data_IF_969651606450
#
_entry.id   IF_969651606450
#
_cell.length_a   1.000
_cell.length_b   1.000
_cell.length_c   1.000
_cell.angle_alpha   90.00
_cell.angle_beta   90.00
_cell.angle_gamma   90.00
#
_symmetry.space_group_name_H-M   'P 1'
#
loop_
_entity.id
_entity.type
_entity.pdbx_description
1 polymer ?
#
# COMPACT_ATOMS: atom_id res chain seq x y z
N UNK A 1 25.42 16.09 25.77
CA UNK A 1 24.47 16.29 24.78
C UNK A 1 24.84 16.51 23.42
N UNK A 2 24.99 15.34 22.91
CA UNK A 2 26.11 14.84 21.74
C UNK A 2 25.31 15.71 20.33
N UNK A 3 26.07 16.84 20.26
CA UNK A 3 25.54 17.32 18.92
C UNK A 3 25.20 16.53 17.98
N UNK A 4 24.39 16.01 17.23
CA UNK A 4 24.18 15.57 15.58
C UNK A 4 23.71 16.57 14.86
N UNK A 5 24.72 16.58 13.92
CA UNK A 5 24.16 17.47 12.40
C UNK A 5 22.36 16.90 12.13
N UNK A 6 22.18 18.16 11.39
CA UNK A 6 20.74 18.18 11.36
C UNK A 6 20.59 17.00 9.87
N UNK A 7 21.03 17.14 9.25
CA UNK A 7 21.14 15.92 7.93
C UNK A 7 21.11 14.63 8.69
N UNK A 8 22.13 14.13 9.81
CA UNK A 8 21.98 12.84 9.95
C UNK A 8 20.45 12.74 10.88
N UNK A 9 19.88 13.98 11.83
CA UNK A 9 18.55 13.55 12.69
C UNK A 9 17.54 13.27 11.52
N UNK A 10 17.59 13.81 10.32
CA UNK A 10 16.56 13.80 9.36
C UNK A 10 16.11 12.22 8.62
N UNK A 11 17.88 12.12 8.54
CA UNK A 11 18.08 10.76 7.93
C UNK A 11 17.60 9.55 8.71
N UNK A 12 17.75 9.55 10.05
CA UNK A 12 17.23 8.50 11.18
C UNK A 12 15.45 8.98 11.02
N UNK A 13 15.18 10.27 10.95
CA UNK A 13 13.83 10.08 10.89
C UNK A 13 12.81 9.53 9.36
N UNK A 14 13.57 10.13 8.67
CA UNK A 14 13.33 9.42 7.17
C UNK A 14 13.44 7.64 7.32
N UNK A 15 14.43 7.36 8.01
CA UNK A 15 14.16 5.80 7.83
C UNK A 15 13.52 5.24 9.10
N UNK A 16 13.08 6.06 10.19
CA UNK A 16 11.82 5.25 11.37
C UNK A 16 10.54 5.71 9.82
N UNK A 17 10.14 6.67 8.82
CA UNK A 17 9.15 7.04 8.53
C UNK A 17 9.19 5.76 7.50
N UNK A 18 10.08 5.21 6.99
CA UNK A 18 9.87 4.05 6.29
C UNK A 18 9.97 3.09 6.33
N UNK A 19 10.43 2.57 7.81
CA UNK A 19 10.11 1.23 8.27
C UNK A 19 9.71 0.66 8.87
N UNK A 20 9.04 1.67 9.98
CA UNK A 20 8.20 1.77 12.06
C UNK A 20 7.10 1.25 11.48
N UNK A 21 6.53 0.05 10.47
CA UNK A 21 5.63 -0.98 10.49
C UNK A 21 4.35 -0.72 10.90
N UNK A 22 4.08 0.92 11.43
CA UNK A 22 2.84 1.90 11.58
C UNK A 22 2.63 2.06 10.69
N UNK A 23 1.46 2.70 9.99
CA UNK A 23 0.67 3.66 9.00
C UNK A 23 1.64 4.19 8.67
N UNK A 24 1.73 4.17 7.19
CA UNK A 24 2.88 5.63 7.07
C UNK A 24 3.01 7.10 7.53
N UNK A 25 1.41 7.32 7.11
CA UNK A 25 1.08 8.61 7.74
C UNK A 25 1.26 9.20 8.79
N UNK A 26 0.87 7.96 10.01
CA UNK A 26 0.97 7.94 11.61
C UNK A 26 2.75 8.00 11.52
N UNK A 27 3.19 7.13 10.67
CA UNK A 27 4.58 7.38 10.91
C UNK A 27 5.34 8.91 10.72
N UNK A 28 5.08 9.41 9.72
CA UNK A 28 5.20 10.82 8.66
C UNK A 28 4.52 11.84 10.19
N UNK A 29 3.48 11.95 10.69
CA UNK A 29 2.98 12.77 12.43
C UNK A 29 3.95 12.72 13.30
N UNK A 30 4.43 11.24 14.15
CA UNK A 30 4.90 11.27 14.89
C UNK A 30 6.33 11.83 14.57
N UNK A 31 6.97 11.63 13.40
CA UNK A 31 8.24 12.03 13.27
C UNK A 31 8.60 13.50 13.15
N UNK A 32 7.43 14.24 12.50
CA UNK A 32 7.64 15.13 12.10
C UNK A 32 6.98 16.47 13.87
N UNK A 33 6.04 15.92 14.59
CA UNK A 33 6.11 16.24 15.57
C UNK A 33 7.40 16.31 16.60
N UNK A 34 7.93 15.23 16.44
CA UNK A 34 8.90 15.06 17.19
C UNK A 34 10.38 16.00 16.76
N UNK A 35 10.60 15.94 15.48
CA UNK A 35 11.37 16.97 14.88
C UNK A 35 11.04 18.59 15.58
N UNK A 36 9.37 18.79 14.91
CA UNK A 36 9.66 20.61 15.61
C UNK A 36 8.97 20.59 16.74
N UNK A 37 8.18 19.85 17.80
CA UNK A 37 7.43 20.13 18.70
C UNK A 37 7.44 19.41 19.80
N UNK A 38 8.01 18.30 20.15
CA UNK A 38 8.78 17.54 21.26
C UNK A 38 9.71 18.31 22.18
N UNK A 39 9.21 18.73 23.22
CA UNK A 39 9.97 18.95 23.97
C UNK A 39 12.02 17.81 24.30
N UNK A 40 11.25 16.75 24.18
CA UNK A 40 12.84 16.22 24.25
C UNK A 40 13.49 15.94 22.61
N UNK A 41 12.55 16.06 22.03
CA UNK A 41 12.77 16.32 20.63
C UNK A 41 13.66 17.47 20.42
N UNK A 42 14.41 17.57 18.81
CA UNK A 42 15.70 18.33 18.61
C UNK A 42 14.73 19.84 18.10
N UNK A 43 13.34 19.90 18.13
CA UNK A 43 12.55 21.32 18.13
C UNK A 43 13.62 22.11 16.75
N UNK A 44 13.43 21.52 15.46
CA UNK A 44 13.83 22.47 14.59
C UNK A 44 12.84 22.85 13.69
N UNK A 45 13.26 24.01 13.26
CA UNK A 45 11.94 24.63 12.00
C UNK A 45 12.32 23.92 10.77
N UNK A 46 11.56 22.83 10.19
CA UNK A 46 11.90 22.40 9.58
C UNK A 46 11.12 23.29 7.61
N UNK A 47 12.38 23.22 6.67
CA UNK A 47 11.83 23.86 5.67
C UNK A 47 11.21 23.15 4.68
N UNK A 48 10.65 23.74 3.50
CA UNK A 48 9.79 23.08 2.35
C UNK A 48 10.50 21.68 1.81
N UNK A 49 11.57 21.63 1.47
CA UNK A 49 12.28 20.66 1.48
C UNK A 49 12.64 19.33 2.29
N UNK A 50 12.84 19.94 3.33
CA UNK A 50 12.84 18.74 4.63
C UNK A 50 11.53 18.12 4.90
N UNK A 51 10.55 18.97 4.80
CA UNK A 51 9.02 18.32 5.07
C UNK A 51 8.88 17.15 3.62
N UNK A 52 9.02 17.82 2.59
CA UNK A 52 8.94 17.13 1.50
C UNK A 52 9.77 15.61 0.71
N UNK A 53 11.01 15.75 1.72
CA UNK A 53 11.82 14.46 2.14
C UNK A 53 10.75 13.52 3.06
N UNK A 54 10.16 13.61 4.00
CA UNK A 54 9.64 12.64 5.07
C UNK A 54 8.19 12.34 4.01
N UNK A 55 7.46 13.57 3.90
CA UNK A 55 6.47 13.09 3.26
C UNK A 55 6.81 11.89 1.94
N UNK A 56 7.74 12.43 0.93
CA UNK A 56 8.26 11.23 -0.32
C UNK A 56 8.13 9.50 0.57
N UNK A 57 9.25 9.92 1.97
CA UNK A 57 9.24 8.35 3.10
C UNK A 57 8.02 8.14 3.45
N UNK A 58 7.14 8.82 3.37
CA UNK A 58 5.44 7.88 3.73
C UNK A 58 5.21 7.85 2.33
N UNK A 59 4.98 8.39 1.44
CA UNK A 59 4.35 7.79 0.08
C UNK A 59 4.72 6.90 -0.67
N UNK A 60 6.12 6.85 -0.38
CA UNK A 60 7.27 5.35 -0.78
C UNK A 60 6.84 4.46 -0.41
N UNK A 61 6.31 4.38 0.82
CA UNK A 61 6.20 3.34 2.25
C UNK A 61 4.61 2.58 1.86
N UNK A 62 3.65 3.45 1.56
CA UNK A 62 2.56 3.68 0.91
C UNK A 62 2.49 2.48 -0.16
N UNK A 63 3.14 2.95 -1.34
CA UNK A 63 3.46 2.28 -2.46
C UNK A 63 3.70 0.98 -2.37
N UNK A 64 4.71 0.64 -1.80
CA UNK A 64 5.44 -0.43 -1.33
C UNK A 64 4.22 -1.88 -0.86
N UNK A 65 3.66 -1.21 0.20
CA UNK A 65 2.47 -2.05 1.09
C UNK A 65 1.49 -2.56 -0.23
N UNK A 66 1.01 -1.42 -0.86
CA UNK A 66 -0.16 -1.73 -2.09
C UNK A 66 0.59 -2.71 -2.79
N UNK A 67 1.62 -2.86 -3.54
CA UNK A 67 2.11 -3.11 -4.62
C UNK A 67 2.90 -4.85 -3.86
N UNK A 68 3.26 -4.97 -2.80
CA UNK A 68 2.96 -6.34 -2.04
C UNK A 68 1.83 -6.68 -1.95
N UNK A 69 1.08 -6.14 -1.68
CA UNK A 69 -0.36 -6.88 -1.24
C UNK A 69 -1.19 -7.32 -2.69
N UNK A 70 -0.60 -6.72 -3.47
CA UNK A 70 -1.27 -6.56 -4.84
C UNK A 70 -0.88 -7.46 -6.04
N UNK A 71 0.81 -8.18 -5.60
CA UNK A 71 1.48 -9.05 -5.88
C UNK A 71 0.84 -10.51 -5.85
N UNK A 72 0.67 -10.98 -6.70
CA UNK A 72 -0.38 -12.32 -6.51
C UNK A 72 0.62 -13.34 -6.06
N UNK A 73 2.23 -13.74 -6.35
CA UNK A 73 3.16 -13.97 -6.61
C UNK A 73 3.59 -14.18 -4.10
N UNK A 74 2.77 -12.66 -4.07
CA UNK A 74 3.11 -12.71 -2.45
C UNK A 74 1.96 -13.74 -1.81
N UNK A 75 1.51 -13.97 -2.22
CA UNK A 75 -0.14 -15.13 -1.59
C UNK A 75 0.27 -16.22 -1.09
N UNK A 76 1.78 -17.06 -1.02
CA UNK A 76 2.66 -18.04 -0.56
C UNK A 76 3.18 -17.53 0.57
N UNK A 77 3.20 -16.06 0.55
CA UNK A 77 4.69 -15.47 2.00
C UNK A 77 4.33 -15.00 3.03
N UNK A 78 4.21 -15.30 4.37
CA UNK A 78 3.58 -14.68 5.52
C UNK A 78 3.90 -13.14 5.38
N UNK A 79 4.19 -12.46 4.61
CA UNK A 79 4.19 -10.71 4.66
C UNK A 79 3.02 -10.45 3.68
N UNK A 80 1.95 -11.47 2.81
CA UNK A 80 0.95 -10.94 1.96
C UNK A 80 -0.42 -10.80 3.44
N UNK A 81 -1.52 -9.82 3.07
CA UNK A 81 -2.03 -9.24 3.94
C UNK A 81 -3.60 -9.26 3.21
N UNK A 82 -3.58 -9.55 1.56
CA UNK A 82 -4.74 -9.43 0.15
C UNK A 82 -4.80 -8.42 0.67
N UNK A 83 -5.69 -8.53 -0.72
CA UNK A 83 -6.27 -7.04 -1.80
C UNK A 83 -7.36 -6.19 -0.90
N UNK A 84 -8.07 -6.68 0.29
CA UNK A 84 -8.43 -5.83 1.07
C UNK A 84 -7.38 -4.69 1.45
N UNK A 85 -6.57 -5.27 2.26
CA UNK A 85 -5.16 -4.37 2.52
C UNK A 85 -4.59 -3.59 1.49
N UNK A 86 -4.50 -3.89 0.91
CA UNK A 86 -4.20 -2.55 -0.83
C UNK A 86 -5.31 -1.93 -0.13
N UNK A 87 -6.65 -1.82 -0.84
CA UNK A 87 -7.44 -1.57 -1.10
C UNK A 87 -7.66 0.07 0.20
N UNK A 88 -7.40 -0.94 1.13
CA UNK A 88 -7.49 0.24 2.22
C UNK A 88 -6.45 1.46 2.56
N UNK A 89 -4.99 0.55 2.31
CA UNK A 89 -3.59 1.51 1.93
C UNK A 89 -3.57 2.88 0.63
N UNK A 90 -4.53 2.02 -0.06
CA UNK A 90 -4.47 2.89 -1.40
C UNK A 90 -5.08 4.01 -1.31
N UNK A 91 -6.43 3.87 -0.37
CA UNK A 91 -7.27 5.01 0.07
C UNK A 91 -6.93 6.38 1.05
N UNK A 92 -6.03 5.30 2.09
CA UNK A 92 -5.04 6.44 3.30
C UNK A 92 -3.76 7.11 2.51
N UNK A 93 -3.99 6.45 0.99
CA UNK A 93 -2.42 7.27 0.68
C UNK A 93 -2.60 8.60 -0.07
N UNK A 94 -3.86 8.27 -0.56
CA UNK A 94 -4.88 9.35 -1.96
C UNK A 94 -5.02 10.49 -0.41
N UNK A 95 -6.04 9.74 0.44
CA UNK A 95 -6.39 11.00 1.56
C UNK A 95 -4.83 11.75 2.08
N UNK A 96 -3.96 10.86 2.20
CA UNK A 96 -2.72 11.60 2.81
C UNK A 96 -1.83 12.64 1.82
N UNK A 97 -2.02 12.46 0.81
CA UNK A 97 -1.43 13.36 -0.48
C UNK A 97 -2.48 14.45 -0.44
N UNK A 98 -4.01 14.30 -0.30
CA UNK A 98 -4.63 15.41 -0.44
C UNK A 98 -4.84 16.26 0.84
N UNK A 99 -4.24 15.85 2.04
CA UNK A 99 -3.98 16.51 3.47
C UNK A 99 -2.54 17.31 2.96
N UNK A 100 -2.11 16.69 2.55
CA UNK A 100 -0.57 17.23 2.71
C UNK A 100 0.04 18.41 1.36
N UNK A 101 -1.31 18.29 0.46
CA UNK A 101 -1.24 18.81 -1.11
C UNK A 101 -0.14 18.40 -1.46
N UNK A 102 0.43 17.46 -1.61
CA UNK A 102 1.35 16.91 -2.80
C UNK A 102 0.93 15.84 -3.30
N UNK A 103 1.74 15.87 -5.04
CA UNK A 103 0.87 15.04 -5.89
C UNK A 103 1.35 13.68 -5.30
N UNK A 104 0.53 12.62 -5.47
CA UNK A 104 0.76 10.86 -5.31
C UNK A 104 1.10 10.42 -6.59
N UNK A 105 1.90 11.42 -7.01
CA UNK A 105 2.78 10.99 -8.91
C UNK A 105 3.36 9.81 -8.72
N UNK A 106 2.45 8.74 -9.86
CA UNK A 106 2.96 7.28 -10.80
C UNK A 106 1.96 6.56 -9.31
N UNK A 107 2.05 6.88 -8.47
CA UNK A 107 1.15 5.77 -7.72
C UNK A 107 -0.35 5.25 -8.61
N UNK A 108 -1.21 6.03 -8.83
CA UNK A 108 -2.29 5.63 -9.63
C UNK A 108 -1.83 4.38 -10.73
N UNK A 109 -0.88 4.64 -11.57
CA UNK A 109 -0.64 3.91 -12.88
C UNK A 109 0.05 2.42 -12.31
N UNK A 110 0.56 2.93 -11.76
CA UNK A 110 1.53 1.48 -10.93
C UNK A 110 0.37 0.71 -10.26
N UNK A 111 -0.07 1.15 -9.60
CA UNK A 111 -1.40 0.03 -8.65
C UNK A 111 -2.47 -0.06 -9.39
N UNK A 112 -2.60 0.18 -10.27
CA UNK A 112 -3.81 0.27 -11.94
C UNK A 112 -3.04 -1.22 -12.35
N UNK A 113 -2.02 -0.85 -12.98
CA UNK A 113 -1.09 -2.28 -13.60
C UNK A 113 -1.39 -3.27 -12.86
N UNK A 114 -0.60 -3.23 -11.39
CA UNK A 114 -0.77 -4.44 -10.75
C UNK A 114 -1.94 -5.45 -10.28
N UNK A 115 -2.68 -4.32 -10.05
CA UNK A 115 -4.60 -4.95 -9.82
C UNK A 115 -4.54 -5.16 -11.10
N UNK A 116 -4.52 -4.85 -12.17
CA UNK A 116 -4.99 -5.79 -13.59
C UNK A 116 -4.07 -6.80 -13.76
N UNK A 117 -2.91 -6.93 -13.62
CA UNK A 117 -1.92 -8.13 -13.50
C UNK A 117 -2.45 -9.16 -12.45
N UNK A 118 -3.01 -8.67 -11.50
CA UNK A 118 -3.47 -9.76 -10.13
C UNK A 118 -4.84 -10.45 -10.50
N UNK A 119 -5.53 -9.50 -11.19
CA UNK A 119 -6.84 -10.38 -12.11
C UNK A 119 -6.65 -11.07 -12.84
N UNK A 120 -5.76 -10.83 -13.75
CA UNK A 120 -5.27 -11.42 -15.04
C UNK A 120 -4.52 -12.96 -14.07
N UNK A 121 -4.11 -13.01 -13.75
CA UNK A 121 -3.41 -14.00 -12.54
C UNK A 121 -4.10 -15.24 -12.12
N UNK A 122 -5.17 -14.14 -11.22
CA UNK A 122 -6.26 -15.25 -10.29
C UNK A 122 -6.81 -15.89 -11.58
N UNK A 123 -7.45 -15.36 -12.14
CA UNK A 123 -8.49 -16.05 -13.63
C UNK A 123 -7.84 -17.18 -14.17
N UNK A 124 -6.69 -17.12 -14.52
CA UNK A 124 -6.09 -17.98 -14.68
C UNK A 124 -5.58 -19.26 -14.07
N UNK A 125 -5.14 -18.85 -12.98
CA UNK A 125 -5.06 -20.16 -11.42
C UNK A 125 -6.46 -20.85 -11.26
N UNK A 126 -7.90 -19.74 -11.38
CA UNK A 126 -8.85 -20.67 -11.05
C UNK A 126 -10.01 -21.55 -12.19
N UNK A 127 -8.69 -21.53 -13.28
CA UNK A 127 -9.62 -22.19 -14.40
C UNK A 127 -8.47 -23.18 -14.99
N UNK A 128 -7.51 -23.58 -13.89
CA UNK A 128 -6.43 -24.90 -14.15
C UNK A 128 -6.71 -25.89 -13.01
N UNK A 129 -7.49 -25.18 -12.06
CA UNK A 129 -7.22 -26.14 -10.98
C UNK A 129 -8.01 -27.40 -10.99
N UNK A 130 -7.09 -28.95 -11.02
CA UNK A 130 -8.22 -30.02 -11.47
C UNK A 130 -9.19 -30.50 -10.11
N UNK A 131 -10.20 -30.29 -10.61
CA UNK A 131 -11.29 -30.98 -9.65
C UNK A 131 -11.20 -32.31 -9.19
N UNK A 132 -9.99 -32.74 -8.67
CA UNK A 132 -9.60 -34.28 -8.23
C UNK A 132 -9.87 -34.53 -6.79
N UNK A 133 -10.98 -34.91 -6.61
CA UNK A 133 -11.51 -35.60 -4.94
C UNK A 133 -10.22 -36.07 -4.19
N UNK A 134 -10.42 -35.19 -3.13
CA UNK A 134 -8.97 -35.26 -2.30
C UNK A 134 -7.80 -34.57 -2.78
N UNK A 135 -7.62 -34.03 -3.51
CA UNK A 135 -6.54 -32.99 -3.24
C UNK A 135 -6.56 -32.11 -2.58
N UNK A 136 -5.86 -32.16 -1.16
CA UNK A 136 -5.38 -30.67 -0.30
C UNK A 136 -5.36 -29.75 -1.41
N UNK A 137 -5.81 -28.42 -1.57
CA UNK A 137 -5.66 -27.34 -2.23
C UNK A 137 -4.43 -26.87 -1.16
N UNK A 138 -2.70 -26.80 -1.49
CA UNK A 138 -1.85 -26.23 -0.95
C UNK A 138 -1.90 -24.83 -1.12
N UNK A 139 -2.78 -24.00 -1.91
CA UNK A 139 -2.53 -23.15 -2.85
C UNK A 139 -3.59 -22.53 -1.70
N UNK A 140 -3.69 -20.74 -1.37
CA UNK A 140 -4.81 -20.26 -0.69
C UNK A 140 -5.84 -19.74 -1.72
N UNK A 141 -6.94 -19.76 -1.25
CA UNK A 141 -8.29 -19.72 -2.34
C UNK A 141 -8.42 -18.12 -2.62
N UNK A 142 -8.96 -17.88 -3.70
CA UNK A 142 -9.09 -16.64 -4.12
C UNK A 142 -9.84 -15.80 -3.12
N UNK A 143 -10.94 -16.52 -2.71
CA UNK A 143 -11.12 -15.66 -1.33
C UNK A 143 -10.33 -15.12 -0.27
N UNK A 144 -9.15 -15.93 0.15
CA UNK A 144 -8.06 -15.26 1.10
C UNK A 144 -7.32 -14.55 0.06
N UNK A 145 -7.53 -14.35 -1.02
CA UNK A 145 -6.36 -13.73 -1.65
C UNK A 145 -7.08 -12.34 -1.46
N UNK A 146 -8.11 -12.11 -2.06
CA UNK A 146 -9.06 -10.90 -2.10
C UNK A 146 -9.83 -10.33 -0.79
N UNK A 147 -9.94 -11.56 0.13
CA UNK A 147 -10.22 -10.75 1.14
C UNK A 147 -11.21 -9.75 0.93
N UNK A 148 -11.92 -9.19 -0.16
CA UNK A 148 -12.98 -8.25 0.00
C UNK A 148 -14.28 -8.56 -0.58
N UNK A 149 -15.35 -7.69 -0.35
CA UNK A 149 -16.40 -7.89 -1.21
C UNK A 149 -16.16 -7.76 -2.76
N UNK A 150 -16.81 -7.72 -3.83
CA UNK A 150 -17.14 -7.76 -5.26
C UNK A 150 -17.38 -6.44 -5.42
N UNK A 151 -18.21 -5.63 -4.47
CA UNK A 151 -18.39 -4.35 -4.12
C UNK A 151 -17.04 -3.39 -3.90
N UNK A 152 -15.84 -4.08 -3.05
CA UNK A 152 -15.19 -3.30 -2.93
C UNK A 152 -14.05 -3.30 -4.17
N UNK A 153 -14.10 -4.09 -4.68
CA UNK A 153 -12.88 -4.46 -5.89
C UNK A 153 -13.82 -3.18 -6.58
N UNK A 154 -15.01 -3.04 -7.17
CA UNK A 154 -15.38 -2.35 -8.50
C UNK A 154 -14.79 -1.08 -7.94
N UNK A 155 -15.31 -0.62 -6.72
CA UNK A 155 -15.04 0.73 -6.49
C UNK A 155 -13.49 0.86 -6.86
N UNK A 156 -12.74 0.09 -5.73
CA UNK A 156 -11.37 0.19 -6.13
C UNK A 156 -10.78 0.61 -7.64
N UNK A 157 -11.30 -0.28 -8.70
CA UNK A 157 -11.09 -0.27 -9.62
C UNK A 157 -11.82 1.11 -10.65
N UNK A 158 -12.69 1.38 -10.04
CA UNK A 158 -13.02 2.66 -10.45
C UNK A 158 -11.98 4.49 -10.15
N UNK A 159 -11.69 4.39 -8.79
CA UNK A 159 -10.69 4.74 -7.87
C UNK A 159 -9.44 4.67 -9.05
N UNK A 160 -8.77 3.54 -9.60
CA UNK A 160 -7.74 3.38 -10.38
C UNK A 160 -7.87 3.88 -11.70
N UNK A 161 -9.49 4.31 -12.10
CA UNK A 161 -10.02 4.22 -13.04
C UNK A 161 -9.72 3.52 -14.11
N UNK A 162 -10.00 2.49 -13.89
CA UNK A 162 -10.00 1.34 -14.81
C UNK A 162 -11.42 1.10 -15.10
N UNK A 163 -12.04 1.11 -16.38
CA UNK A 163 -13.35 0.47 -17.32
C UNK A 163 -13.89 -0.60 -16.72
N UNK A 164 -14.97 -1.22 -17.14
CA UNK A 164 -15.83 -2.11 -16.87
C UNK A 164 -15.41 -3.32 -18.00
N UNK A 165 -15.09 -2.67 -19.09
CA UNK A 165 -14.67 -3.51 -20.46
C UNK A 165 -13.13 -3.76 -20.22
N UNK A 166 -12.27 -3.59 -18.84
CA UNK A 166 -11.06 -4.02 -18.63
C UNK A 166 -11.18 -5.28 -17.19
N UNK A 167 -12.61 -5.04 -16.73
CA UNK A 167 -12.74 -6.07 -15.75
C UNK A 167 -13.06 -7.47 -15.90
N UNK A 168 -12.90 -8.51 -15.58
CA UNK A 168 -13.34 -9.64 -15.79
C UNK A 168 -14.99 -9.97 -15.58
N UNK A 169 -15.54 -10.39 -16.65
CA UNK A 169 -17.15 -10.44 -16.06
C UNK A 169 -17.38 -11.61 -14.72
N UNK A 170 -16.46 -12.83 -14.54
CA UNK A 170 -16.39 -13.21 -13.64
C UNK A 170 -16.07 -12.72 -12.21
N UNK A 171 -15.90 -11.54 -11.57
CA UNK A 171 -15.01 -10.68 -10.96
C UNK A 171 -15.63 -10.88 -9.20
N UNK A 172 -17.08 -11.77 -9.59
CA UNK A 172 -17.77 -12.16 -8.51
C UNK A 172 -17.44 -12.70 -7.82
N UNK A 173 -16.88 -14.10 -8.42
CA UNK A 173 -16.16 -15.07 -8.30
C UNK A 173 -15.03 -15.26 -7.90
N UNK A 174 -14.36 -14.04 -7.70
CA UNK A 174 -12.74 -13.94 -6.74
C UNK A 174 -13.32 -13.78 -5.06
N UNK A 175 -14.56 -12.86 -4.45
CA UNK A 175 -14.84 -12.54 -3.42
C UNK A 175 -15.54 -13.75 -2.56
N UNK A 176 -15.13 -13.17 -1.21
CA UNK A 176 -16.15 -13.76 -0.34
C UNK A 176 -17.81 -13.39 -0.53
#
# INVERSE_FOLDING_TARGET
MIFRPRQEVLEDEWLIVRNSGEIPEIAFHSTYYYLTEDPDGPQLQLDREEIQYLQEAATARYQEIILRDLCFENRELTIYRGVQRAIFNWRRSVAFCERQDIACHDLRSTTKEAFLLLLKKARRTNSTAPISPGAINTFPSLAFVFNCSSHDLTLFAQELGITKEQLPADLSLFCN
#
